data_IF_591705349698
#
_entry.id   IF_591705349698
#
_cell.length_a   1.000
_cell.length_b   1.000
_cell.length_c   1.000
_cell.angle_alpha   90.00
_cell.angle_beta   90.00
_cell.angle_gamma   90.00
#
_symmetry.space_group_name_H-M   'P 1'
#
loop_
_entity.id
_entity.type
_entity.pdbx_description
1 polymer ?
#
# COMPACT_ATOMS: atom_id res chain seq x y z
N UNK A 1 -15.09 3.12 -14.11
CA UNK A 1 -14.37 3.48 -12.81
C UNK A 1 -14.34 4.32 -12.19
N UNK A 2 -13.91 4.08 -10.67
CA UNK A 2 -14.20 5.14 -9.68
C UNK A 2 -13.20 6.43 -9.86
N UNK A 3 -13.62 7.36 -10.01
CA UNK A 3 -12.66 8.60 -9.96
C UNK A 3 -11.90 8.97 -9.06
N UNK A 4 -12.36 8.10 -8.01
CA UNK A 4 -11.26 8.01 -6.34
C UNK A 4 -10.07 8.22 -6.77
N UNK A 5 -10.07 7.12 -7.58
CA UNK A 5 -8.41 6.30 -7.77
C UNK A 5 -7.18 7.35 -8.33
N UNK A 6 -7.91 8.46 -8.84
CA UNK A 6 -7.10 9.37 -9.76
C UNK A 6 -6.96 10.62 -8.91
N UNK A 7 -7.27 10.66 -7.73
CA UNK A 7 -6.97 11.82 -6.68
C UNK A 7 -6.26 11.79 -6.16
N UNK A 8 -5.33 12.65 -5.88
CA UNK A 8 -4.38 12.81 -4.79
C UNK A 8 -4.54 12.28 -3.34
N UNK A 9 -3.85 12.15 -2.52
CA UNK A 9 -3.93 12.17 -1.27
C UNK A 9 -4.26 13.04 -0.22
N UNK A 10 -4.03 14.00 -1.04
CA UNK A 10 -4.47 15.73 -0.47
C UNK A 10 -5.90 15.57 -0.79
N UNK A 11 -5.97 15.53 -1.78
CA UNK A 11 -7.80 15.71 -2.40
C UNK A 11 -8.46 14.41 -1.55
N UNK A 12 -8.46 13.19 -1.66
CA UNK A 12 -8.67 12.38 -0.71
C UNK A 12 -9.13 12.77 0.49
N UNK A 13 -8.13 12.77 1.64
CA UNK A 13 -8.03 13.92 2.49
C UNK A 13 -9.09 14.61 2.82
N UNK A 14 -9.45 16.09 1.98
CA UNK A 14 -9.98 16.99 2.18
C UNK A 14 -11.30 16.58 1.87
N UNK A 15 -11.49 15.76 0.88
CA UNK A 15 -13.27 15.28 0.90
C UNK A 15 -13.11 14.10 1.92
N UNK A 16 -12.35 12.98 2.24
CA UNK A 16 -12.92 12.31 3.57
C UNK A 16 -13.12 13.49 4.66
N UNK A 17 -12.43 14.63 4.97
CA UNK A 17 -12.54 15.34 5.91
C UNK A 17 -14.11 16.33 5.60
N UNK A 18 -14.53 16.63 4.31
CA UNK A 18 -15.85 17.46 4.06
C UNK A 18 -17.03 16.63 4.25
N UNK A 19 -16.62 14.94 4.40
CA UNK A 19 -17.44 13.57 4.66
C UNK A 19 -18.29 13.54 3.11
N UNK A 20 -17.50 14.21 2.28
CA UNK A 20 -17.97 14.04 0.62
C UNK A 20 -18.01 12.40 -0.01
N UNK A 21 -17.13 11.55 0.85
CA UNK A 21 -16.69 10.15 0.68
C UNK A 21 -16.17 9.75 1.91
N UNK A 22 -16.35 8.57 2.26
CA UNK A 22 -16.50 7.49 3.30
C UNK A 22 -14.86 7.25 2.92
N UNK A 23 -14.16 6.93 3.98
CA UNK A 23 -12.64 5.91 3.97
C UNK A 23 -13.05 4.78 3.31
N UNK A 24 -14.06 3.95 3.54
CA UNK A 24 -14.61 2.96 3.11
C UNK A 24 -14.90 2.27 1.98
N UNK A 25 -15.50 3.89 0.86
CA UNK A 25 -15.49 3.84 -0.18
C UNK A 25 -14.10 4.06 -0.84
N UNK A 26 -13.12 4.83 -0.61
CA UNK A 26 -11.91 4.99 -0.99
C UNK A 26 -11.38 4.21 -0.78
N UNK A 27 -11.02 2.95 -0.01
CA UNK A 27 -10.43 1.90 0.40
C UNK A 27 -10.76 1.18 -0.86
N UNK A 28 -12.14 0.49 -0.82
CA UNK A 28 -13.13 -0.42 -1.79
C UNK A 28 -12.38 0.12 -3.45
N UNK A 29 -12.59 1.57 -3.52
CA UNK A 29 -12.12 1.90 -4.97
C UNK A 29 -10.79 1.40 -5.17
N UNK A 30 -9.85 1.32 -4.23
CA UNK A 30 -8.24 1.02 -4.11
C UNK A 30 -8.16 -0.68 -4.44
N UNK A 31 -8.82 -1.14 -3.83
CA UNK A 31 -8.71 -2.43 -3.81
C UNK A 31 -9.43 -3.35 -5.31
N UNK A 32 -10.77 -2.80 -5.58
CA UNK A 32 -10.90 -2.97 -6.61
C UNK A 32 -9.98 -2.68 -8.54
N UNK A 33 -9.19 -1.07 -8.02
CA UNK A 33 -8.41 -1.50 -9.05
C UNK A 33 -7.22 -2.49 -8.87
N UNK A 34 -6.92 -3.00 -7.83
CA UNK A 34 -5.34 -3.97 -7.26
C UNK A 34 -5.85 -5.47 -7.64
N UNK A 35 -7.42 -5.33 -7.58
CA UNK A 35 -7.91 -6.66 -8.41
C UNK A 35 -7.98 -6.52 -10.05
N UNK A 36 -8.36 -5.53 -10.50
CA UNK A 36 -8.10 -5.60 -11.93
C UNK A 36 -7.30 -5.23 -12.68
N UNK A 37 -6.13 -4.80 -12.11
CA UNK A 37 -5.06 -4.85 -13.12
C UNK A 37 -3.38 -5.03 -12.52
N UNK A 38 -3.74 -5.59 -11.01
CA UNK A 38 -2.12 -6.15 -10.48
C UNK A 38 -1.55 -7.38 -10.82
N UNK A 39 -2.80 -8.43 -11.48
CA UNK A 39 -2.55 -9.67 -12.20
C UNK A 39 -1.62 -9.61 -12.93
N UNK A 40 -1.21 -7.90 -14.08
CA UNK A 40 -0.81 -7.83 -14.92
C UNK A 40 0.40 -7.00 -14.25
N UNK A 41 0.59 -5.82 -13.12
CA UNK A 41 1.56 -5.38 -12.96
C UNK A 41 2.82 -5.89 -11.43
N UNK A 42 2.22 -6.86 -11.08
CA UNK A 42 2.32 -8.03 -9.76
C UNK A 42 2.76 -6.39 -8.91
N UNK A 43 2.14 -5.29 -8.49
CA UNK A 43 2.67 -4.70 -7.57
C UNK A 43 2.77 -5.21 -5.90
N UNK A 44 1.94 -6.15 -5.72
CA UNK A 44 1.81 -6.48 -3.99
C UNK A 44 1.74 -7.75 -4.32
N UNK A 45 2.42 -8.29 -3.04
CA UNK A 45 3.00 -9.78 -2.66
C UNK A 45 1.64 -10.14 -1.72
N UNK A 46 1.08 -9.03 -0.81
CA UNK A 46 -0.12 -9.34 0.15
C UNK A 46 -1.47 -8.45 -0.10
N UNK A 47 -2.45 -8.34 -0.22
CA UNK A 47 -3.80 -7.64 -0.13
C UNK A 47 -4.37 -7.77 1.41
N UNK A 48 -4.44 -6.85 1.94
CA UNK A 48 -5.14 -7.33 3.46
C UNK A 48 -6.70 -6.46 2.98
N UNK A 49 -7.22 -7.31 2.16
CA UNK A 49 -8.45 -6.74 2.04
C UNK A 49 -9.85 -6.46 2.88
N UNK A 50 -9.77 -7.79 3.73
CA UNK A 50 -10.89 -7.40 5.05
C UNK A 50 -9.73 -6.60 6.32
N UNK A 51 -8.72 -6.58 6.94
CA UNK A 51 -8.15 -5.73 7.55
C UNK A 51 -8.28 -3.91 6.96
N UNK A 52 -7.70 -4.15 5.58
CA UNK A 52 -8.46 -2.29 4.98
C UNK A 52 -9.56 -2.02 5.04
N UNK A 53 -10.69 -2.54 4.92
CA UNK A 53 -11.68 -2.30 5.27
C UNK A 53 -12.31 -2.02 6.22
N UNK A 54 -11.89 -2.87 7.25
CA UNK A 54 -11.96 -2.93 8.82
C UNK A 54 -11.56 -1.51 9.93
N UNK A 55 -10.20 -1.43 8.84
CA UNK A 55 -9.33 0.16 9.14
C UNK A 55 -10.23 1.24 8.70
N UNK A 56 -10.31 1.08 7.60
CA UNK A 56 -11.44 2.03 7.29
C UNK A 56 -12.72 2.55 7.63
N UNK A 57 -13.51 1.67 8.32
CA UNK A 57 -14.65 1.64 8.99
C UNK A 57 -14.24 2.08 10.10
N UNK A 58 -13.29 2.03 11.18
CA UNK A 58 -13.09 2.43 12.40
C UNK A 58 -12.71 4.06 12.38
N UNK A 59 -11.75 4.66 11.01
CA UNK A 59 -11.81 6.03 10.69
C UNK A 59 -13.30 6.50 10.80
N UNK A 60 -14.25 5.91 9.96
CA UNK A 60 -15.76 6.33 9.43
C UNK A 60 -16.09 6.65 10.85
N UNK A 61 -16.14 5.38 11.95
CA UNK A 61 -16.70 5.92 13.21
C UNK A 61 -16.42 6.63 13.86
N UNK A 62 -14.72 6.58 13.90
CA UNK A 62 -14.59 8.26 14.91
C UNK A 62 -14.36 9.44 13.68
N UNK A 63 -14.45 9.62 12.75
CA UNK A 63 -15.23 10.81 12.28
C UNK A 63 -16.53 11.45 12.26
N UNK A 64 -17.68 10.24 12.41
CA UNK A 64 -18.92 10.25 12.83
C UNK A 64 -18.61 10.60 14.02
N UNK A 65 -18.59 10.65 15.32
CA UNK A 65 -18.41 10.53 16.23
C UNK A 65 -17.93 12.27 16.95
N UNK A 66 -16.90 12.82 15.38
CA UNK A 66 -16.42 14.17 15.95
C UNK A 66 -15.17 13.96 16.50
N UNK A 67 -14.86 12.61 16.75
CA UNK A 67 -12.87 12.70 16.70
C UNK A 67 -11.95 13.61 16.21
N UNK A 68 -11.06 14.44 16.42
CA UNK A 68 -10.08 15.22 15.63
C UNK A 68 -9.64 14.21 15.27
N UNK A 69 -9.35 13.99 13.90
CA UNK A 69 -8.73 13.32 13.35
C UNK A 69 -7.37 13.88 12.07
N UNK A 70 -6.17 13.08 12.08
CA UNK A 70 -4.80 13.44 11.64
C UNK A 70 -5.18 13.92 10.06
N UNK A 71 -4.46 14.69 8.66
CA UNK A 71 -5.00 14.64 7.89
C UNK A 71 -4.97 13.86 6.75
N UNK A 72 -4.40 12.37 7.59
CA UNK A 72 -4.33 11.43 6.25
C UNK A 72 -5.71 10.20 6.84
N UNK A 73 -6.34 10.39 7.80
CA UNK A 73 -7.02 9.70 8.54
C UNK A 73 -7.86 9.34 7.42
N UNK A 74 -7.52 7.84 7.13
CA UNK A 74 -8.86 7.12 6.24
C UNK A 74 -8.25 7.18 4.70
N UNK A 75 -7.08 7.38 4.35
CA UNK A 75 -5.91 7.15 3.04
C UNK A 75 -5.28 5.86 2.95
N UNK A 76 -5.52 5.51 2.07
CA UNK A 76 -5.15 4.48 1.24
C UNK A 76 -3.63 4.71 1.37
N UNK A 77 -3.26 3.04 2.06
CA UNK A 77 -1.15 3.41 1.84
C UNK A 77 -0.89 1.84 1.34
N UNK A 78 -0.34 1.94 0.65
CA UNK A 78 0.52 0.41 -0.07
C UNK A 78 2.07 0.48 0.52
N UNK A 79 1.87 -0.29 1.62
CA UNK A 79 3.34 -0.29 1.93
C UNK A 79 4.57 -1.60 1.76
N UNK A 80 5.61 -1.38 1.23
CA UNK A 80 6.80 -2.17 1.19
C UNK A 80 6.82 -3.40 1.93
N UNK A 81 7.57 -4.10 1.47
CA UNK A 81 7.07 -5.74 2.31
C UNK A 81 8.55 -5.81 2.98
N UNK A 82 9.35 -4.84 3.10
CA UNK A 82 10.58 -4.59 4.47
C UNK A 82 10.13 -4.20 5.62
N UNK A 83 8.94 -3.51 5.52
CA UNK A 83 7.80 -2.83 6.73
C UNK A 83 7.84 -4.47 7.50
N UNK A 84 8.17 -4.54 8.96
CA UNK A 84 7.31 -5.52 9.78
C UNK A 84 6.10 -4.58 10.26
N UNK A 85 4.95 -5.41 9.84
CA UNK A 85 3.62 -5.06 10.76
C UNK A 85 2.78 -6.30 11.13
N UNK A 86 2.88 -5.87 12.35
CA UNK A 86 2.54 -7.16 13.56
C UNK A 86 1.11 -8.23 12.91
N UNK A 87 1.39 -8.98 12.71
CA UNK A 87 0.40 -10.65 12.04
C UNK A 87 0.09 -10.62 10.95
N UNK A 88 0.92 -9.62 10.22
CA UNK A 88 0.51 -9.42 8.64
C UNK A 88 1.73 -10.15 7.94
N UNK A 89 1.69 -10.77 6.73
CA UNK A 89 3.18 -11.56 6.16
C UNK A 89 4.12 -10.52 5.63
N UNK A 90 5.37 -10.61 5.75
CA UNK A 90 6.36 -9.72 5.57
C UNK A 90 7.34 -10.68 5.39
N UNK A 91 7.52 -10.55 4.11
CA UNK A 91 8.83 -11.50 3.33
C UNK A 91 10.37 -11.11 2.75
N UNK A 92 9.70 -9.69 2.51
CA UNK A 92 11.10 -9.03 1.65
C UNK A 92 11.37 -9.44 0.64
N UNK A 93 10.75 -9.38 -0.06
CA UNK A 93 10.14 -10.73 -1.31
C UNK A 93 11.41 -11.96 -1.11
N UNK A 94 11.47 -12.30 -0.08
CA UNK A 94 12.03 -13.47 0.29
C UNK A 94 11.65 -14.83 0.29
N UNK A 95 11.94 -16.05 0.21
CA UNK A 95 11.39 -17.24 0.37
C UNK A 95 12.00 -17.60 2.02
N UNK A 96 13.00 -16.99 2.09
CA UNK A 96 13.17 -17.42 3.80
C UNK A 96 12.32 -16.75 4.37
N UNK A 97 11.62 -16.05 4.26
CA UNK A 97 10.51 -15.55 4.94
C UNK A 97 9.02 -15.64 4.63
N UNK A 98 9.63 -16.21 3.94
CA UNK A 98 8.17 -17.40 3.47
C UNK A 98 7.19 -17.89 5.01
N UNK A 99 5.81 -17.07 4.88
CA UNK A 99 5.02 -17.36 6.27
C UNK A 99 5.21 -16.94 7.43
N UNK A 100 6.34 -15.90 7.55
CA UNK A 100 6.97 -15.39 8.58
C UNK A 100 5.38 -14.03 8.77
N UNK A 101 5.17 -13.89 9.76
CA UNK A 101 4.38 -12.96 10.60
C UNK A 101 4.81 -12.55 11.77
N UNK A 102 5.40 -11.13 11.34
CA UNK A 102 6.06 -10.22 12.52
C UNK A 102 5.46 -9.98 14.17
N UNK A 103 5.82 -10.41 15.14
CA UNK A 103 5.09 -9.89 16.44
C UNK A 103 5.22 -8.79 16.79
N UNK A 104 5.38 -7.78 15.86
CA UNK A 104 5.63 -6.28 15.88
C UNK A 104 5.46 -5.38 15.16
N UNK A 105 5.50 -4.02 14.97
CA UNK A 105 5.16 -3.23 13.94
C UNK A 105 6.14 -2.66 14.06
N UNK A 106 7.00 -2.30 12.74
CA UNK A 106 7.84 -1.02 12.73
C UNK A 106 7.23 -0.06 13.08
N UNK A 107 8.24 1.25 13.63
CA UNK A 107 7.79 2.67 14.15
C UNK A 107 6.96 3.27 12.89
N UNK A 108 7.17 3.46 12.17
CA UNK A 108 6.84 3.89 10.76
C UNK A 108 5.09 3.27 10.66
N UNK A 109 5.11 2.02 10.75
CA UNK A 109 3.40 1.69 10.83
C UNK A 109 2.61 1.70 11.50
N UNK A 110 3.26 1.73 12.75
CA UNK A 110 2.90 2.17 14.41
C UNK A 110 1.77 3.62 14.24
N UNK A 111 3.14 4.64 13.17
CA UNK A 111 2.59 5.79 13.35
C UNK A 111 1.80 6.27 12.12
N UNK A 112 1.85 5.33 10.95
CA UNK A 112 0.57 5.67 10.08
C UNK A 112 -0.62 4.89 10.68
N UNK A 113 -0.78 3.55 11.29
CA UNK A 113 -2.31 3.47 11.47
C UNK A 113 -2.75 4.30 12.83
N UNK A 114 -1.62 4.95 13.88
CA UNK A 114 -2.07 6.15 14.96
C UNK A 114 -2.78 6.82 14.13
N UNK A 115 -2.54 7.50 12.60
CA UNK A 115 -2.46 8.68 12.41
C UNK A 115 -4.04 8.25 11.18
N UNK A 116 -4.48 6.87 11.62
CA UNK A 116 -5.70 6.64 10.54
C UNK A 116 -5.30 6.28 9.03
N UNK A 117 -3.95 6.28 8.70
CA UNK A 117 -4.00 5.67 7.66
C UNK A 117 -3.91 4.57 7.05
N UNK A 118 -5.06 3.72 5.98
CA UNK A 118 -5.25 2.47 5.90
C UNK A 118 -4.41 1.57 5.02
N UNK A 119 -4.06 0.73 5.35
CA UNK A 119 -2.74 -0.02 4.76
C UNK A 119 -3.42 -0.79 4.13
N UNK A 120 -3.39 -1.06 2.66
CA UNK A 120 -3.72 -2.01 1.80
C UNK A 120 -3.46 -3.23 1.81
N UNK A 121 -1.96 -3.08 1.92
CA UNK A 121 -1.06 -4.39 1.83
C UNK A 121 0.25 -4.20 1.89
N UNK A 122 1.13 -4.83 1.25
CA UNK A 122 2.46 -5.14 1.04
C UNK A 122 2.89 -5.19 -0.31
N UNK A 123 3.41 -4.58 -0.79
CA UNK A 123 4.08 -4.25 -2.27
C UNK A 123 5.50 -5.16 -2.83
N UNK A 124 5.45 -5.18 -3.91
CA UNK A 124 6.64 -6.52 -4.12
C UNK A 124 8.31 -5.51 -4.03
N UNK A 125 9.19 -5.99 -4.09
CA UNK A 125 10.51 -5.48 -3.84
C UNK A 125 10.95 -6.69 -4.35
N UNK A 126 12.19 -6.17 -4.67
CA UNK A 126 13.98 -7.26 -5.00
C UNK A 126 14.01 -7.75 -3.56
N UNK A 127 14.51 -9.11 -3.40
CA UNK A 127 14.48 -9.83 -2.27
C UNK A 127 15.80 -8.88 -1.31
N UNK A 128 15.23 -8.69 0.20
CA UNK A 128 15.76 -8.06 1.31
C UNK A 128 16.52 -6.65 0.94
N UNK A 129 15.72 -6.00 -0.66
CA UNK A 129 16.26 -4.73 -0.81
C UNK A 129 17.39 -4.50 -1.60
N UNK A 130 17.59 -5.83 -2.17
CA UNK A 130 18.81 -5.97 -2.93
C UNK A 130 18.95 -5.80 -4.44
N UNK A 131 18.69 -4.91 -5.53
CA UNK A 131 18.44 -5.17 -6.94
C UNK A 131 17.77 -3.45 -7.03
N UNK A 132 18.12 -3.21 -8.30
CA UNK A 132 17.36 -2.25 -9.06
C UNK A 132 15.88 -2.19 -10.11
N UNK A 133 15.37 -2.94 -9.89
CA UNK A 133 14.53 -3.74 -11.38
C UNK A 133 13.60 -4.31 -10.43
N UNK A 134 13.33 -4.84 -9.25
CA UNK A 134 12.22 -5.90 -8.65
C UNK A 134 12.07 -7.55 -9.47
N UNK A 135 13.20 -7.64 -10.35
CA UNK A 135 13.22 -9.00 -10.48
C UNK A 135 13.73 -9.90 -9.67
N UNK A 136 14.31 -9.76 -8.79
CA UNK A 136 14.86 -10.95 -7.85
C UNK A 136 13.89 -11.17 -6.61
N UNK A 137 12.39 -10.63 -6.95
CA UNK A 137 11.91 -11.05 -6.14
C UNK A 137 11.32 -12.47 -5.85
N UNK A 138 11.26 -13.06 -5.16
CA UNK A 138 11.29 -14.86 -4.74
C UNK A 138 9.47 -14.97 -5.55
N UNK A 139 8.67 -14.15 -5.48
CA UNK A 139 7.79 -14.34 -5.72
C UNK A 139 7.06 -13.81 -7.42
N UNK A 140 8.46 -13.46 -7.97
CA UNK A 140 7.74 -12.85 -9.30
C UNK A 140 8.06 -11.57 -9.55
N UNK A 141 8.40 -11.00 -10.72
CA UNK A 141 8.54 -10.00 -11.23
C UNK A 141 7.03 -8.68 -11.56
N UNK A 142 7.83 -7.45 -10.80
CA UNK A 142 6.54 -6.24 -10.68
C UNK A 142 6.88 -5.92 -12.27
N UNK A 143 5.92 -5.76 -13.11
CA UNK A 143 5.52 -4.74 -14.43
C UNK A 143 5.63 -3.78 -14.08
N UNK A 144 6.31 -2.44 -15.37
CA UNK A 144 5.87 -1.08 -14.83
C UNK A 144 4.12 -0.92 -15.56
N UNK A 145 3.46 -0.05 -15.34
CA UNK A 145 2.50 0.28 -15.55
C UNK A 145 2.25 0.95 -16.81
N UNK A 146 3.29 1.83 -17.12
CA UNK A 146 3.64 2.36 -18.32
C UNK A 146 4.13 1.90 -19.56
N UNK A 147 4.46 0.73 -19.22
CA UNK A 147 5.18 -0.90 -20.17
C UNK A 147 5.30 -1.77 -19.71
N UNK A 148 4.33 -2.51 -19.79
CA UNK A 148 4.64 -4.08 -18.90
C UNK A 148 5.51 -5.01 -19.56
N UNK A 149 6.51 -4.23 -20.55
CA UNK A 149 8.03 -5.42 -20.81
C UNK A 149 9.13 -4.71 -20.50
N UNK A 150 8.96 -3.77 -19.44
CA UNK A 150 9.97 -2.62 -18.73
C UNK A 150 9.77 -3.18 -17.15
N UNK A 151 11.01 -3.05 -16.54
CA UNK A 151 11.05 -2.80 -15.06
C UNK A 151 10.48 -1.67 -14.60
N UNK A 152 10.26 -1.80 -13.11
CA UNK A 152 9.43 -0.26 -12.61
C UNK A 152 10.73 -0.03 -11.42
N UNK A 153 11.92 -0.72 -11.85
CA UNK A 153 12.94 0.04 -10.60
C UNK A 153 12.84 -0.80 -9.53
N UNK A 154 13.91 -0.43 -8.90
CA UNK A 154 14.16 -1.35 -7.57
C UNK A 154 15.17 -0.26 -6.56
N UNK A 155 15.03 -1.33 -5.60
CA UNK A 155 14.14 -2.09 -4.65
C UNK A 155 12.67 -2.07 -4.55
N UNK A 156 12.21 -0.78 -4.37
CA UNK A 156 10.76 -0.75 -4.48
C UNK A 156 9.98 -0.86 -5.33
N UNK A 157 10.29 -1.22 -6.86
CA UNK A 157 9.48 -1.18 -7.94
C UNK A 157 8.18 -1.90 -7.54
N UNK A 158 7.74 -2.30 -6.94
CA UNK A 158 6.59 -2.44 -6.43
C UNK A 158 5.80 -1.11 -5.45
N UNK A 159 5.91 -0.59 -4.86
CA UNK A 159 5.88 0.70 -4.23
C UNK A 159 5.54 1.69 -5.61
N UNK A 160 6.48 1.72 -6.32
CA UNK A 160 6.15 2.62 -7.54
C UNK A 160 5.24 2.41 -8.78
N UNK A 161 5.05 0.93 -8.86
CA UNK A 161 4.39 0.28 -10.04
C UNK A 161 3.01 0.72 -9.25
N UNK A 162 2.67 0.32 -8.20
CA UNK A 162 1.27 0.52 -7.39
C UNK A 162 0.35 1.88 -7.47
N UNK A 163 1.89 2.89 -7.26
CA UNK A 163 1.14 4.01 -7.11
C UNK A 163 0.72 4.83 -9.04
N UNK A 164 1.74 4.28 -9.63
CA UNK A 164 1.89 4.36 -10.97
C UNK A 164 0.40 3.76 -12.10
N UNK A 165 0.17 2.56 -11.20
CA UNK A 165 -0.94 1.84 -11.64
C UNK A 165 -2.30 2.48 -11.18
N UNK A 166 -2.04 3.33 -10.00
CA UNK A 166 -3.61 4.11 -9.21
C UNK A 166 -4.13 2.75 -8.45
N UNK A 167 -3.54 2.09 -8.06
CA UNK A 167 -3.55 0.95 -7.32
C UNK A 167 -3.55 1.31 -5.34
N UNK A 168 -3.14 2.62 -5.31
CA UNK A 168 -2.93 3.42 -3.90
C UNK A 168 -2.65 4.77 -4.48
N UNK A 169 -2.84 5.76 -4.02
CA UNK A 169 -2.46 7.99 -3.43
C UNK A 169 -1.16 7.47 -3.20
N UNK A 170 -0.78 6.65 -2.09
CA UNK A 170 0.55 6.79 -1.18
C UNK A 170 1.06 5.61 -1.05
N UNK A 171 2.65 5.28 -1.58
CA UNK A 171 3.32 4.36 -0.99
C UNK A 171 4.56 4.90 0.25
N UNK A 172 4.37 3.89 0.99
CA UNK A 172 6.22 3.95 1.59
C UNK A 172 7.37 2.78 0.78
N UNK A 173 8.31 3.54 0.31
CA UNK A 173 9.64 2.44 0.04
C UNK A 173 10.58 2.54 1.40
N UNK A 174 12.03 2.13 0.92
CA UNK A 174 12.82 2.10 1.55
C UNK A 174 13.71 2.35 0.55
N UNK A 175 14.69 3.61 1.17
CA UNK A 175 16.22 3.86 0.25
C UNK A 175 17.80 3.69 1.07
N UNK A 176 18.50 2.72 -0.09
CA UNK A 176 19.58 2.45 0.65
C UNK A 176 20.79 3.01 -0.69
N UNK A 177 20.50 2.72 -1.58
CA UNK A 177 21.39 3.31 -2.65
C UNK A 177 20.54 4.27 -3.74
N UNK A 178 19.48 4.39 -3.57
CA UNK A 178 18.65 4.83 -4.48
C UNK A 178 17.29 3.69 -4.77
N UNK A 179 17.02 3.53 -4.45
CA UNK A 179 15.73 2.54 -4.26
C UNK A 179 14.49 3.05 -3.83
N UNK A 180 14.11 4.13 -3.80
CA UNK A 180 12.68 4.93 -3.76
C UNK A 180 12.98 5.72 -4.99
#
# INVERSE_FOLDING_TARGET
MSELIYKSAAQLSENLAKKEVSAREVTQAHLDQITKVDKAVHAFLFVDTEGALAQADLVDAARAKGENLGPLAGVPLALKDILAQEGIPTTCGSKILEGWRPPYSATVVKKLRAAGVVILGKTNMDEFAMGSSTENSAFGTTQNPWNLTRIPGGSGGGSAAALAAFEAPLAIGSDTGGSI
#
